data_IF_626995072171
#
_entry.id   IF_626995072171
#
_cell.length_a   1.000
_cell.length_b   1.000
_cell.length_c   1.000
_cell.angle_alpha   90.00
_cell.angle_beta   90.00
_cell.angle_gamma   90.00
#
_symmetry.space_group_name_H-M   'P 1'
#
loop_
_entity.id
_entity.type
_entity.pdbx_description
1 polymer ?
#
# COMPACT_ATOMS: atom_id res chain seq x y z
N UNK A 1 -33.36 -1.34 -10.20
CA UNK A 1 -33.63 -0.48 -10.53
C UNK A 1 -32.44 0.79 -10.55
N UNK A 2 -32.13 1.26 -11.68
CA UNK A 2 -31.05 1.98 -11.96
C UNK A 2 -31.54 3.39 -11.14
N UNK A 3 -30.34 4.15 -10.40
CA UNK A 3 -30.37 5.06 -9.76
C UNK A 3 -30.55 6.00 -10.48
N UNK A 4 -30.94 7.00 -10.75
CA UNK A 4 -31.22 8.12 -11.59
C UNK A 4 -30.11 9.48 -11.29
N UNK A 5 -29.14 8.97 -10.74
CA UNK A 5 -28.10 10.19 -9.80
C UNK A 5 -26.93 10.25 -10.51
N UNK A 6 -26.72 11.19 -10.64
CA UNK A 6 -25.28 11.70 -11.91
C UNK A 6 -24.32 10.51 -11.19
N UNK A 7 -23.76 9.74 -12.13
CA UNK A 7 -22.66 8.53 -11.58
C UNK A 7 -21.40 9.77 -10.70
N UNK A 8 -20.52 9.50 -9.73
CA UNK A 8 -19.59 10.08 -8.75
C UNK A 8 -18.30 9.72 -9.64
N UNK A 9 -17.12 10.68 -9.56
CA UNK A 9 -15.87 9.76 -9.76
C UNK A 9 -15.38 8.90 -8.84
N UNK A 10 -16.04 8.25 -7.77
CA UNK A 10 -16.04 7.34 -7.29
C UNK A 10 -16.51 6.21 -7.99
N UNK A 11 -17.77 6.02 -8.74
CA UNK A 11 -17.97 4.96 -9.14
C UNK A 11 -17.24 4.81 -10.61
N UNK A 12 -16.91 6.46 -10.51
CA UNK A 12 -16.07 5.94 -12.33
C UNK A 12 -14.56 5.68 -12.01
N UNK A 13 -14.02 5.80 -10.88
CA UNK A 13 -13.02 5.59 -10.50
C UNK A 13 -13.11 3.78 -10.40
N UNK A 14 -13.84 3.03 -9.70
CA UNK A 14 -13.97 1.64 -9.56
C UNK A 14 -14.43 1.18 -11.08
N UNK A 15 -14.81 1.94 -11.68
CA UNK A 15 -14.88 1.31 -13.79
C UNK A 15 -13.28 1.05 -13.92
N UNK A 16 -12.05 1.67 -13.33
CA UNK A 16 -10.84 2.25 -14.12
C UNK A 16 -9.92 0.89 -13.29
N UNK A 17 -9.93 0.40 -11.95
CA UNK A 17 -9.02 0.38 -11.23
C UNK A 17 -9.71 -0.49 -10.09
N UNK A 18 -9.20 -1.15 -9.07
CA UNK A 18 -9.66 -1.58 -8.02
C UNK A 18 -9.77 -0.46 -7.16
N UNK A 19 -10.77 0.19 -6.34
CA UNK A 19 -10.74 0.58 -5.38
C UNK A 19 -10.52 0.04 -3.55
N UNK A 20 -9.41 0.19 -3.51
CA UNK A 20 -8.80 -0.61 -1.93
C UNK A 20 -9.79 0.82 -0.71
N UNK A 21 -9.74 0.35 0.07
CA UNK A 21 -10.67 1.32 1.39
C UNK A 21 -9.04 1.29 2.46
N UNK A 22 -8.55 2.25 2.34
CA UNK A 22 -7.12 2.29 3.87
C UNK A 22 -7.77 3.17 5.11
N UNK A 23 -9.05 2.32 5.41
CA UNK A 23 -9.37 2.44 6.47
C UNK A 23 -10.06 0.82 7.42
N UNK A 24 -10.40 1.19 8.82
CA UNK A 24 -10.47 -0.28 9.33
C UNK A 24 -12.07 -0.60 10.01
N UNK A 25 -12.70 1.36 10.14
CA UNK A 25 -13.91 1.13 11.25
C UNK A 25 -15.06 -0.13 10.40
N UNK A 26 -16.02 -0.69 10.70
CA UNK A 26 -16.14 -1.50 10.01
C UNK A 26 -17.54 -0.94 9.40
N UNK A 27 -18.53 0.37 10.73
CA UNK A 27 -20.58 0.66 10.09
C UNK A 27 -19.69 1.62 9.43
N UNK A 28 -18.58 2.11 9.01
CA UNK A 28 -18.33 3.28 7.90
C UNK A 28 -17.98 2.31 6.42
N UNK A 29 -17.08 1.42 6.69
CA UNK A 29 -17.05 0.39 5.18
C UNK A 29 -18.17 -0.22 5.16
N UNK A 30 -19.13 -0.42 5.62
CA UNK A 30 -20.68 -1.08 5.38
C UNK A 30 -21.72 0.26 4.60
N UNK A 31 -21.09 1.36 4.94
CA UNK A 31 -22.42 2.47 4.73
C UNK A 31 -21.94 2.67 3.41
N UNK A 32 -20.64 2.68 2.78
CA UNK A 32 -20.14 2.88 1.33
C UNK A 32 -21.00 2.19 0.67
N UNK A 33 -21.57 3.08 -0.57
CA UNK A 33 -22.31 2.48 -2.04
C UNK A 33 -21.80 1.32 -2.20
N UNK A 34 -20.72 1.19 -2.19
CA UNK A 34 -20.18 -0.80 -3.11
C UNK A 34 -19.34 -1.25 -1.66
N UNK A 35 -19.46 -2.14 -2.67
CA UNK A 35 -18.15 -3.12 -1.69
C UNK A 35 -17.02 -2.91 -2.68
N UNK A 36 -15.91 -2.52 -1.55
CA UNK A 36 -14.26 -2.32 -1.96
C UNK A 36 -13.40 -3.68 -1.84
N UNK A 37 -12.63 -3.26 -3.40
CA UNK A 37 -11.89 -4.25 -3.30
C UNK A 37 -10.93 -4.98 -2.00
N UNK A 38 -10.28 -4.06 -1.66
CA UNK A 38 -9.25 -4.96 -0.52
C UNK A 38 -9.02 -3.74 0.85
N UNK A 39 -9.36 -4.34 1.82
CA UNK A 39 -9.04 -3.37 2.65
C UNK A 39 -7.63 -3.04 3.59
N UNK A 40 -6.74 -2.12 3.72
CA UNK A 40 -5.56 -1.70 4.04
C UNK A 40 -5.63 -1.39 4.91
N UNK A 41 -4.41 -1.28 5.88
CA UNK A 41 -3.82 -0.95 7.04
C UNK A 41 -2.47 -0.56 7.17
N UNK A 42 -2.26 0.07 8.38
CA UNK A 42 -0.97 0.02 8.59
C UNK A 42 -0.95 0.47 10.31
N UNK A 43 0.43 0.81 11.14
CA UNK A 43 0.50 0.62 12.37
C UNK A 43 -0.92 1.88 13.06
N UNK A 44 -1.14 3.02 12.02
CA UNK A 44 -1.57 4.17 12.97
C UNK A 44 -3.26 3.80 12.94
N UNK A 45 -3.78 3.06 11.82
CA UNK A 45 -5.03 2.39 11.86
C UNK A 45 -5.41 1.14 12.71
N UNK A 46 -4.19 0.45 12.89
CA UNK A 46 -4.18 -0.69 14.02
C UNK A 46 -4.56 0.21 15.56
N UNK A 47 -3.36 1.15 15.43
CA UNK A 47 -3.37 1.83 16.80
C UNK A 47 -4.23 2.48 17.78
N UNK A 48 -5.05 3.18 16.27
CA UNK A 48 -6.75 4.06 16.49
C UNK A 48 -7.87 2.99 16.76
N UNK A 49 -7.59 1.82 16.02
CA UNK A 49 -8.93 0.69 16.70
C UNK A 49 -8.67 -0.15 17.54
N UNK A 50 -7.00 0.08 18.10
CA UNK A 50 -7.13 -0.14 19.22
C UNK A 50 -7.72 0.60 20.73
N UNK A 51 -8.06 1.90 20.38
CA UNK A 51 -8.10 2.99 21.21
C UNK A 51 -9.87 2.92 21.13
N UNK A 52 -10.30 2.27 19.90
CA UNK A 52 -11.76 3.02 20.04
C UNK A 52 -12.77 1.95 21.01
N UNK A 53 -13.61 2.26 21.35
CA UNK A 53 -14.52 1.47 22.64
C UNK A 53 -15.39 0.56 21.70
N UNK A 54 -15.82 0.79 20.65
CA UNK A 54 -16.12 -1.13 20.15
C UNK A 54 -15.16 -2.14 20.03
N UNK A 55 -14.20 -1.74 20.32
CA UNK A 55 -12.54 -3.09 20.40
C UNK A 55 -12.50 -3.47 21.23
N UNK A 56 -13.13 -2.26 22.65
CA UNK A 56 -12.79 -2.89 24.29
C UNK A 56 -13.15 -3.74 24.89
N UNK A 57 -14.26 -4.43 24.95
CA UNK A 57 -14.44 -6.08 25.23
C UNK A 57 -13.41 -6.94 24.42
N UNK A 58 -13.42 -7.24 23.24
CA UNK A 58 -12.52 -7.83 22.13
C UNK A 58 -11.21 -7.55 23.02
N UNK A 59 -10.87 -6.65 22.73
CA UNK A 59 -9.00 -6.08 23.19
C UNK A 59 -9.14 -6.73 24.85
N UNK A 60 -10.05 -6.84 25.79
CA UNK A 60 -9.79 -7.05 27.24
C UNK A 60 -9.98 -8.85 27.28
N UNK A 61 -10.72 -9.48 26.59
CA UNK A 61 -10.78 -10.82 26.47
C UNK A 61 -9.60 -11.20 25.82
N UNK A 62 -9.01 -10.69 24.41
CA UNK A 62 -8.02 -11.50 24.06
C UNK A 62 -6.76 -10.88 24.73
N UNK A 63 -6.96 -10.04 25.94
CA UNK A 63 -5.40 -9.60 26.67
C UNK A 63 -4.92 -10.44 27.44
N UNK A 64 -6.18 -11.32 28.03
CA UNK A 64 -6.43 -12.52 29.42
C UNK A 64 -6.21 -13.76 28.58
N UNK A 65 -6.74 -13.84 26.90
CA UNK A 65 -6.18 -15.26 26.43
C UNK A 65 -4.88 -15.12 25.75
N UNK A 66 -3.92 -14.42 25.84
CA UNK A 66 -2.58 -14.26 25.14
C UNK A 66 -1.93 -13.67 26.53
N UNK A 67 -2.57 -13.60 27.67
CA UNK A 67 -1.56 -13.11 28.97
C UNK A 67 -0.14 -13.63 28.72
N UNK A 68 0.92 -13.54 29.17
CA UNK A 68 1.79 -14.10 29.28
C UNK A 68 2.65 -14.46 27.93
N UNK A 69 1.92 -14.06 27.07
CA UNK A 69 2.67 -14.38 25.48
C UNK A 69 3.76 -12.94 24.86
N UNK A 70 3.51 -12.09 25.86
CA UNK A 70 4.12 -11.00 25.60
C UNK A 70 3.02 -9.89 24.11
N UNK A 71 3.49 -8.50 24.09
CA UNK A 71 2.80 -7.43 23.95
C UNK A 71 2.12 -8.15 22.19
N UNK A 72 3.33 -8.29 21.71
CA UNK A 72 3.50 -8.39 20.33
C UNK A 72 2.25 -9.46 19.65
N UNK A 73 2.15 -10.89 20.69
CA UNK A 73 1.22 -11.80 20.20
C UNK A 73 -0.27 -11.30 20.58
N UNK A 74 -0.80 -10.43 21.25
CA UNK A 74 -1.96 -9.70 21.33
C UNK A 74 -2.07 -8.47 20.50
N UNK A 75 -1.55 -8.02 19.97
CA UNK A 75 -1.50 -7.03 18.80
C UNK A 75 -1.47 -7.20 17.54
N UNK A 76 -0.59 -8.92 17.35
CA UNK A 76 -1.31 -8.89 16.49
C UNK A 76 -2.33 -10.09 16.42
N UNK A 77 -2.94 -10.63 16.93
CA UNK A 77 -4.48 -11.18 17.35
C UNK A 77 -5.29 -10.27 17.35
N UNK A 78 -5.00 -8.87 17.77
CA UNK A 78 -6.14 -7.84 17.86
C UNK A 78 -6.54 -7.59 16.13
N UNK A 79 -5.27 -7.32 15.60
CA UNK A 79 -5.03 -6.55 14.24
C UNK A 79 -5.99 -7.56 13.33
N UNK A 80 -5.42 -8.47 12.96
CA UNK A 80 -6.07 -9.64 12.19
C UNK A 80 -7.79 -9.75 13.09
N UNK A 81 -7.84 -10.08 14.15
CA UNK A 81 -9.74 -9.79 14.97
C UNK A 81 -10.49 -8.75 14.06
N UNK A 82 -10.01 -7.49 13.99
CA UNK A 82 -10.19 -6.19 13.38
C UNK A 82 -10.15 -6.66 12.36
N UNK A 83 -9.33 -6.65 11.33
CA UNK A 83 -9.40 -7.35 10.11
C UNK A 83 -10.78 -8.22 10.11
N UNK A 84 -10.98 -8.96 10.59
CA UNK A 84 -12.03 -10.01 10.85
C UNK A 84 -13.45 -9.54 10.46
N UNK A 85 -13.71 -8.87 11.16
CA UNK A 85 -14.66 -7.86 11.04
C UNK A 85 -15.22 -7.25 9.55
N UNK A 86 -14.36 -7.09 9.00
CA UNK A 86 -14.33 -5.92 7.60
C UNK A 86 -14.37 -7.05 6.29
N UNK A 87 -13.97 -8.52 6.70
CA UNK A 87 -13.98 -9.34 5.99
C UNK A 87 -14.53 -9.58 4.66
N UNK A 88 -16.13 -9.52 5.08
CA UNK A 88 -17.45 -10.35 4.34
C UNK A 88 -17.82 -9.00 3.44
N UNK A 89 -17.36 -7.57 4.05
CA UNK A 89 -17.62 -6.45 3.60
C UNK A 89 -16.84 -5.47 2.61
N UNK A 90 -15.77 -6.44 2.06
CA UNK A 90 -15.03 -6.17 0.94
C UNK A 90 -14.61 -7.55 0.13
N UNK A 91 -14.29 -7.31 -0.91
CA UNK A 91 -14.62 -8.28 -2.08
C UNK A 91 -13.18 -8.86 -2.13
N UNK A 92 -11.78 -8.76 -2.03
CA UNK A 92 -10.28 -9.59 -1.87
C UNK A 92 -10.00 -9.23 -0.61
N UNK A 93 -8.97 -8.94 -0.34
CA UNK A 93 -8.40 -8.90 0.91
C UNK A 93 -7.93 -8.17 1.88
N UNK A 94 -7.55 -8.73 3.50
CA UNK A 94 -7.32 -7.80 4.05
C UNK A 94 -6.05 -7.49 4.69
N UNK A 95 -5.30 -6.60 4.44
CA UNK A 95 -3.98 -6.11 4.73
C UNK A 95 -3.15 -5.54 6.16
N UNK A 96 -2.38 -6.21 6.77
CA UNK A 96 -1.99 -5.93 7.74
C UNK A 96 -0.04 -5.79 7.45
N UNK A 97 0.62 -4.79 8.05
CA UNK A 97 2.29 -4.51 7.67
C UNK A 97 2.63 -4.96 9.29
N UNK A 98 3.80 -5.66 8.67
CA UNK A 98 5.02 -6.00 9.84
C UNK A 98 5.22 -4.81 10.43
N UNK A 99 6.01 -5.12 11.66
CA UNK A 99 6.47 -4.30 12.67
C UNK A 99 7.65 -3.33 11.70
N UNK A 100 7.25 -2.03 11.35
CA UNK A 100 8.45 -0.74 11.46
C UNK A 100 9.86 -0.68 12.27
N UNK A 101 9.67 -0.96 13.37
CA UNK A 101 10.62 -1.25 13.76
C UNK A 101 12.03 -2.37 13.69
N UNK A 102 11.25 -3.35 12.93
CA UNK A 102 12.41 -4.58 12.48
C UNK A 102 12.27 -4.38 10.78
N UNK A 103 12.18 -3.32 10.51
CA UNK A 103 11.99 -3.48 8.86
C UNK A 103 13.74 -3.71 8.43
N UNK A 104 14.63 -3.46 9.30
CA UNK A 104 16.20 -3.33 8.61
C UNK A 104 16.42 -5.01 9.10
N UNK A 105 15.50 -5.96 9.85
CA UNK A 105 16.35 -7.43 10.76
C UNK A 105 15.15 -8.19 10.03
N UNK A 106 15.78 -9.33 9.00
CA UNK A 106 15.08 -10.17 8.20
C UNK A 106 14.49 -11.66 8.80
N UNK A 107 14.94 -11.78 10.03
CA UNK A 107 14.67 -12.59 11.08
C UNK A 107 13.03 -12.54 11.36
N UNK A 108 13.30 -10.83 12.24
CA UNK A 108 12.27 -10.09 12.53
C UNK A 108 10.98 -10.26 11.71
N UNK A 109 10.89 -9.82 10.54
CA UNK A 109 10.13 -9.66 9.51
C UNK A 109 9.51 -11.01 9.21
N UNK A 110 10.40 -12.13 8.66
CA UNK A 110 9.55 -13.47 8.77
C UNK A 110 9.02 -13.63 10.06
N UNK A 111 9.46 -13.63 11.14
CA UNK A 111 8.29 -14.04 12.07
C UNK A 111 7.52 -13.56 12.64
N UNK A 112 7.04 -12.32 12.65
CA UNK A 112 5.88 -11.35 12.68
C UNK A 112 5.30 -11.93 11.50
N UNK A 113 5.70 -12.09 10.16
CA UNK A 113 4.62 -12.48 9.02
C UNK A 113 4.24 -13.79 9.31
N UNK A 114 4.74 -14.37 9.70
CA UNK A 114 4.40 -15.89 10.28
C UNK A 114 3.49 -16.11 11.08
N UNK A 115 3.73 -14.97 12.10
CA UNK A 115 2.75 -15.20 13.14
C UNK A 115 1.18 -14.61 12.82
N UNK A 116 1.42 -13.38 11.37
CA UNK A 116 0.11 -13.00 10.78
C UNK A 116 -0.66 -14.17 9.97
N UNK A 117 0.55 -14.83 9.56
CA UNK A 117 -0.37 -16.43 9.18
C UNK A 117 -0.54 -17.46 9.77
N UNK A 118 -0.70 -17.63 10.82
CA UNK A 118 -1.05 -18.38 12.06
C UNK A 118 -2.07 -17.87 12.67
N UNK A 119 -2.14 -16.72 12.93
CA UNK A 119 -3.43 -15.72 13.33
C UNK A 119 -4.45 -15.37 12.77
N UNK A 120 -4.44 -15.48 11.03
CA UNK A 120 -4.91 -15.01 10.01
C UNK A 120 -5.88 -16.63 9.80
N UNK A 121 -4.87 -17.39 9.89
CA UNK A 121 -5.67 -19.28 9.76
C UNK A 121 -6.34 -19.29 11.04
N UNK A 122 -6.04 -19.01 12.19
CA UNK A 122 -6.91 -19.34 13.58
C UNK A 122 -8.02 -18.38 13.36
N UNK A 123 -8.16 -17.23 12.72
CA UNK A 123 -9.38 -16.61 12.38
C UNK A 123 -10.35 -17.17 11.75
N UNK A 124 -9.99 -17.83 11.08
CA UNK A 124 -10.93 -18.87 9.51
C UNK A 124 -10.23 -17.61 8.15
N UNK A 125 -9.29 -16.69 8.18
CA UNK A 125 -8.95 -16.26 6.65
C UNK A 125 -8.17 -17.13 6.40
N UNK A 126 -8.48 -17.46 5.03
CA UNK A 126 -7.42 -18.16 3.82
C UNK A 126 -6.30 -17.15 3.23
N UNK A 127 -5.13 -17.86 2.92
CA UNK A 127 -4.07 -16.73 2.41
C UNK A 127 -4.68 -16.06 1.09
N UNK A 128 -6.14 -16.67 0.42
CA UNK A 128 -6.17 -15.64 -0.21
C UNK A 128 -7.10 -14.30 0.31
N UNK A 129 -7.49 -14.67 1.38
CA UNK A 129 -8.12 -12.94 1.55
C UNK A 129 -6.94 -12.24 2.91
N UNK A 130 -5.95 -12.64 2.46
CA UNK A 130 -5.01 -11.49 3.30
C UNK A 130 -3.96 -11.10 2.35
N UNK A 131 -2.85 -9.94 3.02
CA UNK A 131 -1.64 -9.93 2.50
C UNK A 131 -1.02 -9.13 3.75
N UNK A 132 0.68 -9.79 3.30
CA UNK A 132 1.09 -8.73 4.46
C UNK A 132 1.86 -7.92 3.92
N UNK A 133 2.02 -6.71 4.66
CA UNK A 133 2.57 -5.08 3.73
C UNK A 133 3.72 -5.61 4.67
N UNK A 134 5.02 -5.89 3.79
CA UNK A 134 6.81 -5.44 3.97
C UNK A 134 7.63 -4.25 3.78
N UNK A 135 7.84 -3.45 5.11
CA UNK A 135 8.51 -2.17 4.24
C UNK A 135 9.60 -2.64 3.03
N UNK A 136 9.92 -1.63 2.14
CA UNK A 136 10.59 -1.86 0.74
C UNK A 136 12.09 -1.44 1.18
N UNK A 137 12.78 -2.02 2.50
CA UNK A 137 13.94 -1.68 2.72
C UNK A 137 14.37 -3.02 2.49
N UNK A 138 16.16 -3.60 1.96
CA UNK A 138 16.74 -4.40 1.71
C UNK A 138 16.57 -5.69 2.79
N UNK A 139 16.64 -5.68 3.92
CA UNK A 139 16.19 -6.98 4.92
C UNK A 139 14.63 -7.41 4.92
N UNK A 140 13.79 -6.75 4.46
CA UNK A 140 12.42 -6.81 4.88
C UNK A 140 12.40 -7.00 3.58
N UNK A 141 12.16 -7.17 2.57
CA UNK A 141 12.38 -7.83 0.81
C UNK A 141 13.21 -9.35 0.59
N UNK A 142 14.20 -9.11 1.69
CA UNK A 142 14.53 -10.70 1.42
C UNK A 142 13.98 -11.84 2.58
N UNK A 143 13.07 -11.18 3.57
CA UNK A 143 12.44 -11.85 4.17
C UNK A 143 10.93 -12.09 3.10
N UNK A 144 10.56 -11.05 2.68
CA UNK A 144 9.62 -11.34 1.58
C UNK A 144 10.08 -12.39 0.05
N UNK A 145 10.89 -11.90 0.20
CA UNK A 145 11.44 -13.50 -1.04
C UNK A 145 11.06 -14.89 -0.31
N UNK A 146 11.22 -15.13 0.58
CA UNK A 146 11.60 -16.06 1.45
C UNK A 146 9.59 -16.96 1.83
N UNK A 147 8.99 -15.33 1.91
CA UNK A 147 7.78 -15.51 2.18
C UNK A 147 6.91 -16.30 1.11
N UNK A 148 7.47 -15.39 0.20
CA UNK A 148 6.51 -15.80 -1.19
C UNK A 148 6.78 -17.13 -1.64
N UNK A 149 8.03 -17.60 -1.52
CA UNK A 149 8.71 -19.10 -1.69
C UNK A 149 7.91 -20.39 -0.72
N UNK A 150 7.14 -19.34 0.52
CA UNK A 150 6.19 -20.51 1.55
C UNK A 150 4.79 -20.33 1.33
N UNK A 151 4.66 -19.74 -0.03
CA UNK A 151 2.91 -18.60 0.05
C UNK A 151 2.13 -18.06 0.26
N UNK A 152 3.16 -17.04 1.50
CA UNK A 152 2.37 -16.23 1.71
C UNK A 152 2.49 -14.85 1.45
N UNK A 153 1.24 -14.52 0.46
CA UNK A 153 1.21 -13.45 -0.40
C UNK A 153 1.67 -11.82 0.31
N UNK A 154 2.58 -11.29 -0.12
CA UNK A 154 3.93 -9.91 0.22
C UNK A 154 3.18 -8.80 -0.90
N UNK A 155 2.90 -7.55 0.40
CA UNK A 155 2.63 -6.44 -0.80
C UNK A 155 3.86 -5.36 -0.23
N UNK A 156 4.52 -5.24 -0.98
CA UNK A 156 5.61 -3.65 -1.10
C UNK A 156 5.24 -2.81 -0.55
N UNK A 157 5.26 -2.22 0.54
CA UNK A 157 4.71 -0.89 1.26
C UNK A 157 6.35 0.54 1.34
N UNK A 158 6.24 1.16 1.93
CA UNK A 158 6.81 2.62 2.22
C UNK A 158 7.91 3.11 0.80
N UNK A 159 7.03 2.29 -0.83
CA UNK A 159 7.95 2.51 -1.71
C UNK A 159 8.58 3.65 -2.64
N UNK A 160 8.96 4.18 -2.86
CA UNK A 160 9.22 5.54 -3.50
C UNK A 160 9.78 5.47 -4.90
N UNK A 161 10.57 4.07 -5.19
CA UNK A 161 11.50 4.17 -6.20
C UNK A 161 11.33 3.01 -7.50
N UNK A 162 11.48 3.38 -8.54
CA UNK A 162 11.90 2.34 -9.73
C UNK A 162 12.80 1.05 -8.83
N UNK A 163 13.75 1.37 -8.66
CA UNK A 163 14.97 0.29 -7.87
C UNK A 163 13.84 -0.72 -6.47
N UNK A 164 13.23 -0.03 -6.15
CA UNK A 164 12.24 -0.90 -4.67
C UNK A 164 10.89 -1.30 -5.48
N UNK A 165 10.52 -1.36 -6.67
CA UNK A 165 9.79 -2.00 -7.50
C UNK A 165 10.59 -3.21 -7.99
N UNK A 166 11.47 -2.87 -8.46
CA UNK A 166 12.52 -3.82 -9.13
C UNK A 166 12.40 -5.26 -8.20
N UNK A 167 13.14 -4.49 -6.79
CA UNK A 167 13.31 -5.56 -5.81
C UNK A 167 12.34 -6.30 -5.26
N UNK A 168 10.85 -5.85 -4.98
CA UNK A 168 9.67 -6.42 -4.96
C UNK A 168 9.16 -7.33 -6.25
N UNK A 169 9.23 -7.04 -7.38
CA UNK A 169 9.31 -8.37 -8.13
C UNK A 169 10.54 -9.56 -7.96
N UNK A 170 11.73 -9.09 -8.12
CA UNK A 170 12.95 -9.95 -7.77
C UNK A 170 12.34 -11.24 -6.16
N UNK A 171 11.85 -10.32 -5.53
CA UNK A 171 10.96 -11.26 -3.85
C UNK A 171 9.97 -11.71 -4.64
N UNK A 172 9.44 -11.88 -5.76
CA UNK A 172 8.38 -12.82 -6.07
C UNK A 172 6.90 -11.74 -5.38
N UNK A 173 6.53 -10.64 -5.05
CA UNK A 173 5.69 -10.47 -4.09
C UNK A 173 4.48 -9.85 -5.01
N UNK A 174 3.36 -10.30 -4.50
CA UNK A 174 1.92 -10.18 -4.96
C UNK A 174 1.60 -8.66 -5.64
N UNK A 175 2.40 -7.65 -4.46
CA UNK A 175 1.37 -6.29 -4.88
C UNK A 175 2.42 -5.03 -4.20
N UNK A 176 2.45 -4.35 -5.01
CA UNK A 176 3.34 -2.94 -4.31
C UNK A 176 2.30 -1.33 -4.20
N UNK A 177 2.80 -0.83 -3.29
CA UNK A 177 2.25 0.27 -2.86
C UNK A 177 3.12 1.22 -2.76
N UNK A 178 3.22 2.15 -4.41
CA UNK A 178 3.79 3.28 -4.35
C UNK A 178 3.05 4.26 -3.57
N UNK A 179 3.95 5.51 -2.78
CA UNK A 179 3.18 6.39 -2.43
C UNK A 179 3.48 7.90 -2.91
N UNK A 180 2.10 8.35 -3.75
CA UNK A 180 2.15 9.46 -4.41
C UNK A 180 2.57 10.15 -3.85
N UNK A 181 1.93 10.70 -2.60
CA UNK A 181 3.30 11.68 -1.82
C UNK A 181 3.55 10.93 -0.56
N UNK A 182 4.32 11.77 0.07
CA UNK A 182 5.44 11.82 1.18
C UNK A 182 4.47 11.92 2.24
N UNK A 183 4.92 10.65 3.42
CA UNK A 183 3.96 10.68 4.64
C UNK A 183 4.00 12.27 5.24
N UNK A 184 4.89 12.67 5.76
CA UNK A 184 4.87 14.35 6.18
C UNK A 184 3.44 15.09 5.38
N UNK A 185 3.88 15.12 3.81
CA UNK A 185 2.73 15.56 3.36
C UNK A 185 1.08 15.91 3.92
N UNK A 186 1.11 14.69 4.51
CA UNK A 186 -0.66 14.86 5.05
C UNK A 186 -0.82 15.79 6.25
N UNK A 187 0.29 16.15 7.17
CA UNK A 187 0.73 16.80 8.18
C UNK A 187 1.06 18.32 7.61
N UNK A 188 2.24 18.14 7.20
CA UNK A 188 2.91 19.56 6.75
C UNK A 188 2.64 19.77 5.11
N UNK A 189 1.32 20.63 4.60
CA UNK A 189 0.85 21.13 3.80
C UNK A 189 1.78 21.71 2.42
N UNK A 190 2.91 22.21 3.32
CA UNK A 190 3.92 23.13 2.48
C UNK A 190 4.88 22.07 1.74
N UNK A 191 4.61 20.65 2.43
CA UNK A 191 5.25 19.68 1.07
C UNK A 191 4.55 18.99 0.26
N UNK A 192 3.04 19.10 0.10
CA UNK A 192 2.13 18.98 -0.76
C UNK A 192 2.48 19.54 -2.15
N UNK A 193 2.41 18.70 -3.09
CA UNK A 193 2.66 19.48 -4.35
C UNK A 193 1.30 19.58 -5.03
N UNK A 194 0.44 20.85 -4.77
CA UNK A 194 -0.75 21.17 -4.99
C UNK A 194 -0.55 22.04 -6.65
N UNK A 195 -0.90 20.77 -7.04
CA UNK A 195 -0.49 21.03 -8.46
C UNK A 195 -2.40 20.51 -9.36
N UNK A 196 -2.81 21.45 -10.48
CA UNK A 196 -3.85 21.12 -11.05
C UNK A 196 -4.14 19.56 -11.92
N UNK A 197 -3.09 19.13 -12.85
CA UNK A 197 -3.25 18.12 -13.34
C UNK A 197 -2.04 17.34 -12.53
N UNK A 198 -2.55 16.21 -11.79
CA UNK A 198 -1.71 15.39 -10.55
C UNK A 198 -1.17 14.32 -11.60
N UNK A 199 -1.77 13.64 -13.10
CA UNK A 199 -1.40 12.41 -13.41
C UNK A 199 -0.47 13.15 -14.55
N UNK A 200 0.05 14.66 -14.68
CA UNK A 200 0.84 15.32 -15.62
C UNK A 200 1.99 16.19 -14.76
N UNK A 201 1.50 16.21 -13.38
CA UNK A 201 2.60 17.50 -12.84
C UNK A 201 3.13 17.07 -11.59
N UNK A 202 2.55 16.45 -10.75
CA UNK A 202 2.93 15.56 -10.04
C UNK A 202 4.23 14.77 -9.50
N UNK A 203 4.97 15.31 -8.79
CA UNK A 203 6.58 14.82 -9.24
C UNK A 203 6.83 13.51 -9.11
N UNK A 204 5.74 12.48 -8.44
CA UNK A 204 5.86 11.20 -8.24
C UNK A 204 5.49 10.69 -9.54
N UNK A 205 4.50 11.07 -10.10
CA UNK A 205 3.95 10.85 -11.56
C UNK A 205 4.96 9.93 -12.37
N UNK A 206 5.83 10.54 -12.98
CA UNK A 206 7.31 9.90 -13.63
C UNK A 206 7.42 8.31 -13.33
N UNK A 207 7.58 8.30 -11.41
CA UNK A 207 8.21 7.26 -10.82
C UNK A 207 7.12 6.19 -11.12
N UNK A 208 5.99 6.31 -11.04
CA UNK A 208 4.48 5.55 -11.04
C UNK A 208 4.65 5.33 -12.54
N UNK A 209 4.70 5.80 -13.61
CA UNK A 209 4.47 4.97 -15.04
C UNK A 209 5.41 4.41 -15.31
N UNK A 210 6.57 4.58 -14.72
CA UNK A 210 8.15 4.13 -15.09
C UNK A 210 8.17 2.47 -14.54
N UNK A 211 7.57 2.42 -13.24
CA UNK A 211 7.46 1.29 -12.75
C UNK A 211 6.32 0.75 -13.54
N UNK A 212 5.14 0.94 -13.96
CA UNK A 212 4.04 0.25 -14.77
C UNK A 212 4.70 -0.70 -15.79
N UNK A 213 5.45 0.84 -16.68
CA UNK A 213 5.71 0.02 -18.03
C UNK A 213 7.02 -0.81 -17.84
N UNK A 214 7.57 -0.80 -17.09
CA UNK A 214 8.73 -1.64 -16.53
C UNK A 214 7.95 -3.06 -16.18
N UNK A 215 7.08 -3.28 -15.58
CA UNK A 215 6.25 -4.52 -15.19
C UNK A 215 5.59 -4.98 -16.15
N UNK A 216 4.92 -4.21 -17.67
CA UNK A 216 4.72 -4.52 -18.57
C UNK A 216 5.74 -5.50 -18.99
N UNK A 217 6.69 -4.57 -19.60
CA UNK A 217 8.07 -5.04 -20.18
C UNK A 217 8.65 -6.44 -19.85
N UNK A 218 8.91 -6.27 -18.17
CA UNK A 218 9.18 -7.36 -17.52
C UNK A 218 8.52 -9.15 -17.89
N UNK A 219 7.02 -8.47 -17.64
CA UNK A 219 5.87 -9.69 -17.84
C UNK A 219 6.07 -10.10 -19.29
N UNK A 220 6.11 -8.95 -20.40
CA UNK A 220 6.32 -9.34 -21.88
C UNK A 220 7.86 -10.18 -22.28
N UNK A 221 8.78 -10.03 -21.38
CA UNK A 221 10.12 -10.82 -21.87
C UNK A 221 10.36 -11.51 -20.86
N UNK A 222 9.58 -11.75 -19.87
CA UNK A 222 9.99 -13.62 -19.08
C UNK A 222 8.26 -14.27 -18.81
N UNK A 223 7.05 -13.52 -19.34
CA UNK A 223 6.23 -14.76 -19.18
C UNK A 223 5.47 -14.76 -17.60
N UNK A 224 6.48 -13.86 -16.63
CA UNK A 224 6.01 -13.95 -15.22
C UNK A 224 5.47 -12.89 -14.64
N UNK A 225 4.51 -13.49 -14.07
CA UNK A 225 3.69 -12.20 -13.06
C UNK A 225 4.40 -11.83 -12.48
N UNK A 226 3.79 -9.88 -12.70
CA UNK A 226 4.42 -8.91 -11.85
C UNK A 226 3.28 -8.51 -10.80
N UNK A 227 4.52 -8.01 -9.24
CA UNK A 227 3.40 -7.17 -8.34
C UNK A 227 2.57 -6.45 -9.13
N UNK A 228 1.14 -6.43 -8.65
CA UNK A 228 0.05 -5.09 -9.16
C UNK A 228 0.39 -4.23 -8.56
N UNK A 229 0.30 -2.68 -9.01
CA UNK A 229 0.47 -1.65 -8.52
C UNK A 229 -0.67 -0.92 -7.69
N UNK A 230 -0.61 -1.07 -6.38
CA UNK A 230 -2.03 -0.03 -6.16
C UNK A 230 -1.19 1.07 -5.36
N UNK A 231 -1.30 2.20 -6.25
CA UNK A 231 -1.23 3.53 -5.81
C UNK A 231 -1.77 3.72 -4.46
N UNK A 232 -1.07 4.75 -3.47
CA UNK A 232 -1.46 5.09 -2.15
C UNK A 232 -0.78 6.22 -1.99
N UNK A 233 -1.44 6.99 -0.42
CA UNK A 233 -1.39 8.15 -0.02
C UNK A 233 -1.23 9.27 -0.81
N UNK A 234 -2.87 9.05 -1.06
CA UNK A 234 -3.69 10.49 -1.63
C UNK A 234 -4.00 11.50 -0.57
N UNK A 235 -3.62 12.82 -1.36
CA UNK A 235 -4.65 13.96 -0.38
C UNK A 235 -6.11 14.82 -0.98
N UNK A 236 -6.06 14.57 -2.14
CA UNK A 236 -6.93 15.12 -2.56
C UNK A 236 -7.86 13.59 -3.82
N UNK A 237 -9.08 14.02 -4.26
CA UNK A 237 -9.39 13.27 -4.71
C UNK A 237 -8.71 13.06 -6.31
N UNK A 238 -8.38 14.08 -6.70
CA UNK A 238 -7.43 14.48 -8.28
C UNK A 238 -6.63 13.58 -8.00
N UNK A 239 -5.94 13.17 -6.96
CA UNK A 239 -4.33 12.34 -7.54
C UNK A 239 -5.26 10.86 -7.31
N UNK A 240 -6.13 10.60 -6.57
CA UNK A 240 -6.24 9.40 -6.79
C UNK A 240 -7.51 9.24 -8.02
N UNK A 241 -7.77 10.32 -8.94
CA UNK A 241 -8.01 9.96 -10.37
C UNK A 241 -6.99 9.43 -11.22
N UNK A 242 -5.89 10.31 -10.59
CA UNK A 242 -4.73 10.30 -11.52
C UNK A 242 -4.46 8.59 -11.77
N UNK A 243 -4.13 8.08 -10.51
CA UNK A 243 -3.91 6.73 -10.68
C UNK A 243 -5.01 6.13 -11.56
N UNK A 244 -6.07 5.97 -11.48
CA UNK A 244 -6.76 5.37 -13.02
C UNK A 244 -6.21 5.91 -14.11
N UNK A 245 -5.93 7.18 -14.49
CA UNK A 245 -4.95 7.62 -15.43
C UNK A 245 -4.11 6.78 -15.89
N UNK A 246 -2.97 7.30 -15.07
CA UNK A 246 -1.79 6.47 -15.18
C UNK A 246 -1.81 4.65 -15.24
N UNK A 247 -2.91 3.83 -15.13
CA UNK A 247 -3.22 2.81 -15.47
C UNK A 247 -2.82 1.78 -14.01
N UNK A 248 -2.85 2.46 -13.41
CA UNK A 248 -2.75 1.35 -11.39
C UNK A 248 -3.88 0.63 -11.88
N UNK A 249 -3.80 -0.50 -11.21
CA UNK A 249 -4.11 -1.66 -10.96
C UNK A 249 -5.47 -1.65 -9.83
N UNK A 250 -4.45 -0.93 -8.87
CA UNK A 250 -5.46 -0.07 -7.78
C UNK A 250 -5.00 1.21 -7.27
N UNK A 251 -6.13 1.02 -6.42
CA UNK A 251 -5.78 2.96 -5.65
C UNK A 251 -6.26 2.70 -4.08
N UNK A 252 -5.65 2.86 -3.35
CA UNK A 252 -5.27 2.53 -1.68
C UNK A 252 -5.48 3.98 -1.39
N UNK A 253 -6.86 4.19 -0.58
CA UNK A 253 -7.70 5.66 -0.91
C UNK A 253 -7.77 5.27 0.74
N UNK A 254 -8.05 6.75 1.52
CA UNK A 254 -8.00 7.15 2.73
C UNK A 254 -9.75 7.51 3.23
N UNK A 255 -10.48 6.84 3.63
CA UNK A 255 -11.71 7.16 4.42
C UNK A 255 -12.24 8.64 3.54
N UNK A 256 -11.07 10.11 4.20
CA UNK A 256 -11.82 11.09 3.75
C UNK A 256 -11.94 11.53 2.59
N UNK A 257 -10.89 11.14 1.64
CA UNK A 257 -10.40 11.18 0.83
C UNK A 257 -11.86 10.06 -0.43
N UNK A 258 -12.26 9.12 0.15
CA UNK A 258 -13.56 7.97 -0.34
C UNK A 258 -14.69 8.95 -0.63
N UNK A 259 -14.66 9.93 0.54
CA UNK A 259 -15.97 10.51 0.68
C UNK A 259 -16.01 11.97 0.05
N UNK A 260 -14.96 12.59 0.10
CA UNK A 260 -14.83 13.45 -1.05
C UNK A 260 -15.28 12.99 -2.61
N UNK A 261 -14.74 11.54 -2.91
CA UNK A 261 -14.89 10.86 -4.30
C UNK A 261 -16.41 10.64 -4.55
N UNK A 262 -17.07 9.82 -3.29
CA UNK A 262 -18.43 10.16 -3.44
C UNK A 262 -19.52 11.21 -3.75
N UNK A 263 -19.07 12.06 -3.47
CA UNK A 263 -19.70 13.03 -3.66
C UNK A 263 -19.22 14.27 -4.57
N UNK A 264 -18.47 13.68 -5.40
CA UNK A 264 -17.77 14.81 -6.63
C UNK A 264 -18.52 14.10 -7.76
N UNK A 265 -19.36 14.91 -8.53
CA UNK A 265 -19.97 14.35 -9.62
C UNK A 265 -18.80 14.17 -11.04
N UNK A 266 -19.29 13.15 -11.84
CA UNK A 266 -18.29 12.93 -12.61
C UNK A 266 -17.96 13.67 -13.63
N UNK A 267 -17.38 14.22 -14.16
CA UNK A 267 -16.69 15.38 -15.24
C UNK A 267 -15.75 14.79 -16.00
N UNK A 268 -15.97 14.29 -17.26
CA UNK A 268 -14.75 13.70 -18.48
C UNK A 268 -14.12 15.12 -19.23
N UNK A 269 -14.41 16.10 -18.54
CA UNK A 269 -13.57 17.53 -18.73
C UNK A 269 -12.60 18.08 -18.33
N UNK A 270 -12.93 17.02 -16.86
CA UNK A 270 -11.34 17.67 -15.67
C UNK A 270 -10.66 16.70 -15.87
N UNK A 271 -9.17 17.39 -15.29
CA UNK A 271 -8.24 16.88 -14.78
C UNK A 271 -8.16 16.18 -13.58
N UNK A 272 -7.28 15.55 -13.22
CA UNK A 272 -6.49 14.09 -14.62
C UNK A 272 -7.74 13.82 -15.49
N UNK A 273 -7.49 13.12 -16.31
CA UNK A 273 -8.37 12.73 -17.70
C UNK A 273 -8.47 11.00 -17.14
N UNK A 274 -9.40 10.71 -17.86
CA UNK A 274 -10.29 9.73 -17.74
C UNK A 274 -9.18 8.32 -18.14
N UNK A 275 -9.15 7.38 -16.85
CA UNK A 275 -8.36 6.20 -17.20
C UNK A 275 -9.21 5.01 -18.21
N UNK A 276 -8.66 3.75 -18.93
CA UNK A 276 -8.90 2.77 -19.50
C UNK A 276 -10.16 1.91 -18.29
N UNK A 277 -11.22 1.28 -19.04
CA UNK A 277 -11.51 0.61 -18.26
C UNK A 277 -10.52 -0.82 -17.37
N UNK A 278 -10.78 -1.25 -16.13
CA UNK A 278 -9.91 -2.40 -15.42
C UNK A 278 -9.65 -3.62 -16.87
N UNK A 279 -8.48 -3.63 -17.30
CA UNK A 279 -8.06 -4.96 -17.93
C UNK A 279 -8.34 -6.35 -17.16
N UNK A 280 -8.88 -7.27 -17.69
CA UNK A 280 -9.13 -8.93 -17.79
C UNK A 280 -8.17 -9.30 -17.42
N UNK A 281 -6.66 -8.99 -17.67
CA UNK A 281 -5.51 -9.06 -16.70
C UNK A 281 -4.11 -7.97 -16.61
N UNK A 282 -4.04 -7.78 -15.80
CA UNK A 282 -2.83 -6.43 -15.18
C UNK A 282 -1.91 -6.21 -16.59
N UNK A 283 -1.28 -7.85 -16.83
CA UNK A 283 -0.11 -7.39 -17.81
C UNK A 283 -0.09 -7.87 -19.51
N UNK A 284 -0.96 -8.43 -20.22
CA UNK A 284 -1.47 -9.66 -20.81
C UNK A 284 -2.24 -8.90 -21.60
N UNK A 285 -1.60 -8.75 -22.49
CA UNK A 285 -2.28 -7.40 -23.39
C UNK A 285 -2.20 -5.61 -22.92
N UNK A 286 -1.76 -5.44 -21.98
CA UNK A 286 -1.59 -4.52 -21.34
C UNK A 286 -1.80 -3.04 -22.33
N UNK A 287 -3.14 -2.24 -21.94
CA UNK A 287 -2.54 -0.90 -22.64
C UNK A 287 -1.73 -0.43 -22.67
N UNK A 288 -1.57 0.78 -23.58
CA UNK A 288 -0.48 1.45 -23.80
C UNK A 288 -0.49 2.82 -22.64
N UNK A 289 0.56 3.56 -22.49
CA UNK A 289 0.41 4.75 -21.49
C UNK A 289 -0.05 5.68 -22.21
N UNK A 290 -1.42 6.22 -22.28
CA UNK A 290 -1.64 7.66 -22.39
C UNK A 290 -0.70 8.55 -23.15
N UNK A 291 -0.98 8.91 -24.55
CA UNK A 291 0.04 10.04 -24.89
C UNK A 291 0.63 10.58 -24.35
N UNK A 292 -0.27 10.91 -23.93
CA UNK A 292 0.30 12.79 -23.08
C UNK A 292 0.92 12.53 -21.77
N UNK A 293 0.82 11.33 -21.46
CA UNK A 293 1.86 10.69 -19.85
C UNK A 293 3.23 10.22 -20.69
N UNK A 294 3.16 10.25 -21.95
CA UNK A 294 4.66 9.56 -22.37
C UNK A 294 5.95 10.48 -21.84
N UNK A 295 6.19 11.76 -21.78
CA UNK A 295 7.04 12.52 -21.37
C UNK A 295 7.64 12.01 -20.07
N UNK A 296 6.55 11.30 -19.61
CA UNK A 296 7.17 11.05 -17.85
C UNK A 296 8.46 9.62 -18.16
N UNK A 297 7.56 9.20 -19.17
CA UNK A 297 9.13 7.91 -18.39
C UNK A 297 10.71 8.26 -18.86
N UNK A 298 10.46 9.61 -19.42
CA UNK A 298 12.35 9.97 -19.59
C UNK A 298 12.49 11.35 -18.78
N UNK A 299 11.80 11.31 -17.55
CA UNK A 299 12.37 12.68 -16.29
C UNK A 299 12.11 12.18 -15.15
N UNK A 300 12.39 12.69 -14.18
CA UNK A 300 12.37 12.40 -13.03
C UNK A 300 12.61 13.72 -11.70
N UNK A 301 11.11 14.38 -11.63
CA UNK A 301 11.64 15.80 -10.76
C UNK A 301 12.32 15.26 -9.29
N UNK A 302 12.01 14.16 -9.01
CA UNK A 302 12.74 13.47 -7.40
C UNK A 302 14.06 13.68 -7.74
N UNK A 303 14.47 13.34 -8.67
CA UNK A 303 15.45 12.69 -8.47
C UNK A 303 16.49 14.24 -8.18
N UNK A 304 17.52 13.97 -7.89
CA UNK A 304 19.20 15.16 -8.03
C UNK A 304 18.84 15.88 -8.84
N UNK A 305 19.67 16.96 -8.95
CA UNK A 305 19.77 17.29 -9.66
C UNK A 305 21.32 17.26 -10.75
N UNK A 306 21.98 16.11 -10.77
CA UNK A 306 23.18 15.19 -11.59
C UNK A 306 22.68 14.05 -11.50
N UNK A 307 21.45 13.86 -11.77
CA UNK A 307 20.87 12.78 -12.48
C UNK A 307 20.96 12.68 -13.90
N UNK A 308 21.33 11.45 -13.95
CA UNK A 308 22.20 10.85 -15.84
C UNK A 308 21.01 10.63 -16.22
N UNK A 309 19.62 10.54 -16.25
CA UNK A 309 18.48 10.64 -16.63
C UNK A 309 18.51 9.15 -16.86
N UNK A 310 19.51 7.96 -16.37
CA UNK A 310 19.21 6.45 -16.70
C UNK A 310 18.22 5.97 -15.25
N UNK A 311 17.23 5.23 -16.33
CA UNK A 311 16.63 4.38 -15.17
C UNK A 311 17.27 3.37 -14.00
N UNK A 312 16.61 2.32 -13.03
CA UNK A 312 16.84 1.50 -12.50
C UNK A 312 17.29 0.81 -13.09
N UNK A 313 18.39 -0.53 -13.54
CA UNK A 313 18.51 -1.39 -14.24
C UNK A 313 17.55 -2.60 -13.50
N UNK A 314 16.77 -3.59 -14.54
CA UNK A 314 16.15 -4.75 -13.97
C UNK A 314 17.26 -6.02 -14.18
N UNK A 315 18.49 -5.26 -14.58
CA UNK A 315 19.67 -6.60 -14.32
C UNK A 315 20.56 -6.63 -13.22
N UNK A 316 20.06 -5.85 -12.33
CA UNK A 316 20.87 -5.22 -11.33
C UNK A 316 19.73 -6.41 -10.00
N UNK A 317 20.77 -7.50 -9.81
CA UNK A 317 19.68 -8.09 -8.13
C UNK A 317 19.81 -7.21 -7.02
N UNK A 318 18.99 -6.38 -6.70
CA UNK A 318 18.90 -5.43 -5.70
C UNK A 318 18.65 -6.89 -4.21
N UNK A 319 18.75 -7.84 -4.43
CA UNK A 319 18.33 -8.37 -3.16
C UNK A 319 19.62 -9.58 -2.89
N UNK A 320 20.80 -9.69 -3.78
CA UNK A 320 21.85 -10.18 -3.30
C UNK A 320 22.54 -9.46 -1.99
N UNK A 321 23.29 -10.31 -1.27
CA UNK A 321 23.92 -10.26 0.16
C UNK A 321 23.11 -9.36 1.09
N UNK A 322 21.66 -10.46 1.21
CA UNK A 322 20.59 -10.00 1.88
C UNK A 322 20.01 -8.50 1.75
N UNK A 323 20.00 -7.90 0.65
CA UNK A 323 19.77 -7.11 0.13
C UNK A 323 20.41 -5.54 -0.12
N UNK A 324 21.50 -5.54 0.26
CA UNK A 324 22.37 -4.43 0.25
C UNK A 324 22.37 -3.55 -1.00
N UNK A 325 21.76 -4.05 -2.34
CA UNK A 325 21.87 -3.50 -3.50
C UNK A 325 20.67 -2.55 -3.29
N UNK A 326 20.00 -2.74 -2.84
CA UNK A 326 18.22 -1.94 -2.97
C UNK A 326 18.36 -0.88 -1.75
N UNK A 327 19.58 -1.74 -0.59
CA UNK A 327 19.86 0.20 0.47
C UNK A 327 20.55 0.77 -0.28
N UNK A 328 21.81 0.33 -0.91
CA UNK A 328 22.88 0.87 -1.42
C UNK A 328 22.06 1.92 -2.44
N UNK A 329 21.26 1.47 -2.71
CA UNK A 329 20.25 2.58 -4.15
C UNK A 329 19.09 3.12 -3.17
N UNK A 330 18.45 3.19 -2.28
CA UNK A 330 17.84 3.78 -1.43
C UNK A 330 18.88 4.92 -1.21
N UNK A 331 19.58 4.46 -0.62
CA UNK A 331 20.81 5.42 0.11
C UNK A 331 21.10 6.72 -1.17
N UNK A 332 21.54 6.17 -2.38
CA UNK A 332 22.01 6.85 -2.97
C UNK A 332 20.47 7.69 -3.81
N UNK A 333 19.47 7.67 -3.43
CA UNK A 333 18.59 8.14 -4.17
C UNK A 333 17.84 8.99 -2.66
N UNK A 334 18.21 10.32 -2.59
CA UNK A 334 17.50 11.37 -1.57
C UNK A 334 15.98 11.68 -1.54
N UNK A 335 15.40 11.57 -2.21
CA UNK A 335 13.53 11.16 -2.20
C UNK A 335 13.64 10.07 -1.81
N UNK A 336 13.97 9.30 -1.91
CA UNK A 336 13.54 7.90 -1.37
C UNK A 336 14.16 7.65 -0.20
N UNK A 337 15.45 7.97 0.26
CA UNK A 337 16.05 7.89 1.73
C UNK A 337 15.43 8.70 2.83
N UNK A 338 14.90 9.66 2.05
CA UNK A 338 14.20 11.00 2.93
C UNK A 338 13.17 10.34 3.36
N UNK A 339 12.42 9.90 2.71
CA UNK A 339 10.50 9.37 2.88
C UNK A 339 10.28 8.08 3.01
N UNK A 340 11.47 7.26 2.84
CA UNK A 340 11.45 6.00 3.20
C UNK A 340 12.00 6.20 5.17
N UNK A 341 12.62 7.20 5.44
CA UNK A 341 12.76 7.12 6.60
C UNK A 341 11.59 8.05 7.59
N UNK A 342 11.14 8.97 6.63
CA UNK A 342 9.80 9.21 7.46
C UNK A 342 8.47 8.56 7.71
N UNK A 343 8.45 7.94 6.55
CA UNK A 343 6.97 6.52 6.80
C UNK A 343 7.65 5.71 7.94
N UNK A 344 8.89 5.06 7.53
CA UNK A 344 9.07 4.17 8.99
C UNK A 344 9.21 5.06 10.36
N UNK A 345 9.72 6.02 10.43
CA UNK A 345 9.50 6.86 11.79
C UNK A 345 8.02 7.14 12.18
N UNK A 346 7.18 7.58 11.33
CA UNK A 346 5.80 7.55 11.33
C UNK A 346 4.65 6.30 11.97
N UNK A 347 5.11 5.19 11.21
CA UNK A 347 4.75 3.74 11.41
C UNK A 347 5.51 3.37 12.67
N UNK A 348 6.68 3.83 12.97
CA UNK A 348 7.12 3.33 14.47
C UNK A 348 6.44 4.12 15.52
N UNK A 349 6.27 5.19 15.56
CA UNK A 349 5.07 5.94 16.17
C UNK A 349 3.58 5.21 16.55
N UNK A 350 3.44 4.77 15.91
CA UNK A 350 1.78 3.90 15.58
C UNK A 350 2.07 2.63 16.62
N UNK A 351 3.23 1.81 15.82
CA UNK A 351 3.74 0.74 17.18
C UNK A 351 4.09 0.96 18.48
N UNK A 352 4.33 1.94 18.80
CA UNK A 352 4.65 2.46 20.24
C UNK A 352 3.52 2.78 20.78
N UNK A 353 2.77 3.59 20.25
CA UNK A 353 1.56 3.89 20.82
C UNK A 353 0.69 2.89 21.34
N UNK A 354 0.84 1.48 20.17
CA UNK A 354 -0.22 0.28 20.17
C UNK A 354 0.52 -0.69 21.18
N UNK A 355 1.59 -0.91 21.15
CA UNK A 355 2.25 -1.07 22.82
C UNK A 355 2.14 -0.95 23.87
N UNK A 356 2.38 0.30 23.98
CA UNK A 356 1.59 1.30 24.96
C UNK A 356 0.45 1.00 25.85
N UNK A 357 -0.93 0.77 25.07
CA UNK A 357 -1.99 0.50 25.12
C UNK A 357 -2.12 -0.90 25.48
N UNK A 358 -1.44 -2.05 24.61
CA UNK A 358 -1.19 -3.62 25.27
C UNK A 358 -1.30 -3.81 26.58
N UNK A 359 0.77 -2.86 27.06
CA UNK A 359 0.64 -3.71 28.22
C UNK A 359 -0.03 -2.50 29.47
N UNK A 360 -1.02 -1.28 28.93
CA UNK A 360 -1.66 -0.77 29.92
C UNK A 360 -2.96 -1.74 30.31
N UNK A 361 -3.75 -2.16 28.86
CA UNK A 361 -4.82 -3.21 28.98
C UNK A 361 -3.85 -4.70 29.87
N UNK A 362 -3.03 -5.25 29.69
CA UNK A 362 -2.38 -6.10 30.77
C UNK A 362 -2.20 -6.11 32.15
N UNK A 363 -2.10 -4.48 32.40
CA UNK A 363 -1.69 -4.46 34.34
C UNK A 363 -3.48 -4.34 34.54
N UNK A 364 -4.70 -4.35 33.75
CA UNK A 364 -6.04 -4.44 34.37
C UNK A 364 -7.04 -5.83 34.24
N UNK A 365 -6.07 -6.80 33.36
CA UNK A 365 -6.60 -8.37 33.13
C UNK A 365 -5.54 -9.54 34.25
#
# INVERSE_FOLDING_TARGET
MGSTGTQSWLDKLEEQLNVDVDWMAPEWIKAMPFKFHDQTSNQLWVDIQLGDDSNKELFEQTSKELKGQGWLAIYTRMAVLMCKKNIDSIQGRVLLQTLPSKAYDTQATLDHARLYDKEFARAGISRERFCIKIPSTGPALNAAKILSAEGIPTLGTALFSLAQAIACSQAGMLYISPYYNETRAHDELSLWPDVSDPALEHPNSPRVVQILETYKRLYKETGKEQPLVKNASFITPQEAMAAGEMGCHSATISHTVLEKLSKLPYDASKQPGEGLPKPVHAYKNADPLPERLKKLLSIDPLAGPNWDGKLASTDVDYLANGGAEIDKANEADKATKTRLADALTLFIGGEERSKAKVEAMLATV
#
